data_IF_029865232762
#
_entry.id   IF_029865232762
#
_cell.length_a   1.000
_cell.length_b   1.000
_cell.length_c   1.000
_cell.angle_alpha   90.00
_cell.angle_beta   90.00
_cell.angle_gamma   90.00
#
_symmetry.space_group_name_H-M   'P 1'
#
loop_
_entity.id
_entity.type
_entity.pdbx_description
1 polymer ?
#
# COMPACT_ATOMS: atom_id res chain seq x y z
N UNK A 1 13.02 16.99 -3.69
CA UNK A 1 13.14 16.06 -2.14
C UNK A 1 12.16 15.13 -2.53
N UNK A 2 12.89 13.70 -1.89
CA UNK A 2 11.67 12.88 -2.17
C UNK A 2 10.65 12.72 -1.38
N UNK A 3 9.48 12.49 -1.24
CA UNK A 3 8.40 12.39 -0.54
C UNK A 3 7.92 10.91 0.06
N UNK A 4 7.83 11.02 0.98
CA UNK A 4 7.22 9.63 1.34
C UNK A 4 5.75 9.45 1.60
N UNK A 5 5.29 7.80 1.04
CA UNK A 5 3.51 7.55 1.40
C UNK A 5 3.80 6.76 2.72
N UNK A 6 3.40 6.65 3.94
CA UNK A 6 3.34 5.80 4.99
C UNK A 6 2.10 5.28 4.83
N UNK A 7 1.82 3.85 4.04
CA UNK A 7 0.84 3.60 3.70
C UNK A 7 0.50 2.07 5.29
N UNK A 8 -0.62 2.10 5.50
CA UNK A 8 -1.30 1.13 6.56
C UNK A 8 -2.30 0.07 5.82
N UNK A 9 -2.56 -0.76 6.17
CA UNK A 9 -3.32 -1.89 5.91
C UNK A 9 -4.55 -1.86 6.60
N UNK A 10 -5.54 -1.58 6.46
CA UNK A 10 -6.70 -1.63 7.23
C UNK A 10 -7.48 -2.87 6.98
N UNK A 11 -7.62 -3.45 5.92
CA UNK A 11 -8.64 -4.09 5.30
C UNK A 11 -8.00 -5.23 4.95
N UNK A 12 -8.66 -6.47 4.94
CA UNK A 12 -7.79 -7.68 4.85
C UNK A 12 -7.82 -8.18 3.05
N UNK A 13 -6.70 -8.73 2.46
CA UNK A 13 -7.02 -9.31 1.55
C UNK A 13 -7.85 -10.45 1.09
N UNK A 14 -8.33 -11.20 2.00
CA UNK A 14 -8.83 -12.03 1.42
C UNK A 14 -10.37 -11.74 0.86
N UNK A 15 -10.84 -12.89 0.03
CA UNK A 15 -11.99 -12.70 -0.56
C UNK A 15 -11.88 -11.68 -1.75
N UNK A 16 -10.39 -11.19 -1.61
CA UNK A 16 -10.25 -10.23 -2.99
C UNK A 16 -9.35 -10.77 -4.28
N UNK A 17 -9.38 -10.28 -5.44
CA UNK A 17 -8.29 -10.94 -6.94
C UNK A 17 -6.95 -11.04 -6.03
N UNK A 18 -6.25 -12.37 -6.69
CA UNK A 18 -4.75 -12.71 -6.56
C UNK A 18 -3.79 -11.59 -6.55
N UNK A 19 -4.46 -10.81 -8.18
CA UNK A 19 -3.51 -9.24 -8.11
C UNK A 19 -3.34 -8.30 -6.99
N UNK A 20 -4.94 -8.00 -5.91
CA UNK A 20 -4.45 -7.28 -5.24
C UNK A 20 -3.54 -7.65 -3.60
N UNK A 21 -3.50 -8.91 -3.53
CA UNK A 21 -2.62 -9.73 -2.62
C UNK A 21 -1.19 -9.43 -3.14
N UNK A 22 -1.04 -10.08 -4.28
CA UNK A 22 0.78 -9.36 -5.15
C UNK A 22 0.96 -7.99 -4.82
N UNK A 23 0.10 -7.31 -4.53
CA UNK A 23 0.11 -6.21 -5.21
C UNK A 23 0.24 -5.23 -3.43
N UNK A 24 -0.36 -5.79 -2.32
CA UNK A 24 0.16 -5.21 -1.20
C UNK A 24 1.54 -6.20 -0.77
N UNK A 25 1.95 -7.29 -1.49
CA UNK A 25 2.50 -8.08 -1.09
C UNK A 25 4.03 -7.00 -1.49
N UNK A 26 4.05 -6.64 -2.63
CA UNK A 26 4.87 -6.07 -3.06
C UNK A 26 5.43 -4.75 -3.00
N UNK A 27 4.43 -4.36 -2.04
CA UNK A 27 4.60 -2.63 -1.42
C UNK A 27 5.77 -3.45 0.11
N UNK A 28 5.29 -4.00 0.64
CA UNK A 28 5.93 -4.90 1.84
C UNK A 28 5.30 -4.82 3.15
N UNK A 29 3.71 -4.73 2.89
CA UNK A 29 2.84 -4.91 3.49
C UNK A 29 2.40 -6.51 4.11
N UNK A 30 2.66 -7.04 5.20
CA UNK A 30 2.45 -8.54 5.33
C UNK A 30 1.47 -8.84 6.71
N UNK A 31 1.42 -7.76 7.27
CA UNK A 31 0.28 -8.03 8.46
C UNK A 31 -0.95 -7.61 7.83
N UNK A 32 -2.16 -7.22 8.68
CA UNK A 32 -3.07 -6.41 9.18
C UNK A 32 -2.48 -4.88 9.61
N UNK A 33 -2.98 -4.11 9.41
CA UNK A 33 -2.40 -2.81 10.40
C UNK A 33 -1.16 -2.71 10.45
N UNK A 34 -0.26 -3.24 9.36
CA UNK A 34 1.00 -2.96 9.55
C UNK A 34 1.22 -1.77 8.57
N UNK A 35 2.38 -0.58 9.11
CA UNK A 35 2.73 0.55 8.49
C UNK A 35 4.28 0.38 7.90
N UNK A 36 4.01 0.70 6.53
CA UNK A 36 5.14 0.80 5.96
C UNK A 36 5.19 2.26 5.56
N UNK A 37 6.54 2.60 4.93
CA UNK A 37 6.99 4.01 4.39
C UNK A 37 7.81 3.67 2.81
N UNK A 38 6.97 4.08 2.05
CA UNK A 38 7.45 3.73 0.56
C UNK A 38 7.80 5.67 0.23
N UNK A 39 8.63 5.50 -0.84
CA UNK A 39 8.84 6.92 -1.73
C UNK A 39 8.09 6.75 -2.70
N UNK A 40 7.46 8.26 -2.89
CA UNK A 40 6.29 8.70 -3.42
C UNK A 40 7.10 8.86 -4.93
N UNK A 41 6.92 7.37 -5.48
CA UNK A 41 7.01 7.65 -7.12
C UNK A 41 5.98 7.18 -8.00
N UNK A 42 5.88 7.47 -9.13
CA UNK A 42 4.27 6.87 -9.90
C UNK A 42 4.39 5.17 -9.79
N UNK A 43 5.47 4.78 -9.75
CA UNK A 43 5.00 3.43 -9.54
C UNK A 43 4.35 2.60 -8.14
N UNK A 44 4.74 3.67 -7.23
CA UNK A 44 4.24 3.59 -5.61
C UNK A 44 2.99 3.68 -5.88
N UNK A 45 2.49 4.73 -6.25
CA UNK A 45 0.99 5.54 -6.11
C UNK A 45 0.18 4.86 -7.21
N UNK A 46 0.74 4.26 -8.40
CA UNK A 46 0.14 2.97 -9.33
C UNK A 46 -0.13 2.12 -8.36
N UNK A 47 0.45 1.30 -7.52
CA UNK A 47 0.24 0.40 -6.66
C UNK A 47 -0.49 0.77 -6.41
N UNK A 48 -0.59 1.46 -4.94
CA UNK A 48 -1.33 2.19 -4.04
C UNK A 48 -2.69 2.11 -4.45
N UNK A 49 -2.94 2.92 -5.67
CA UNK A 49 -4.14 3.25 -6.60
C UNK A 49 -4.88 1.80 -6.66
N UNK A 50 -4.49 0.64 -6.74
CA UNK A 50 -5.17 -0.61 -7.16
C UNK A 50 -5.84 -1.21 -5.95
N UNK A 51 -4.68 -0.97 -4.60
CA UNK A 51 -5.46 -1.57 -3.30
C UNK A 51 -5.95 -0.22 -2.46
N UNK A 52 -6.23 0.83 -3.13
CA UNK A 52 -6.92 1.92 -2.21
C UNK A 52 -7.88 1.68 -1.15
N UNK A 53 -8.57 0.99 -1.55
CA UNK A 53 -9.84 0.49 -0.22
C UNK A 53 -9.14 -0.68 0.36
N UNK A 54 -8.06 -1.28 0.77
CA UNK A 54 -7.88 -1.69 1.29
C UNK A 54 -6.57 -1.61 2.33
N UNK A 55 -6.18 0.03 1.71
CA UNK A 55 -4.75 0.54 2.59
C UNK A 55 -5.31 1.77 3.37
N UNK A 56 -4.66 2.84 3.99
CA UNK A 56 -4.99 3.89 4.21
C UNK A 56 -3.41 4.76 3.78
N UNK A 57 -3.65 5.73 3.40
CA UNK A 57 -2.05 6.07 2.79
C UNK A 57 -2.21 7.77 3.41
N UNK A 58 -0.36 7.73 4.03
CA UNK A 58 -1.19 9.14 4.30
C UNK A 58 0.59 9.47 3.61
N UNK A 59 0.90 11.35 3.00
CA UNK A 59 1.97 11.82 2.74
C UNK A 59 2.66 12.38 3.82
N UNK A 60 3.76 11.85 3.59
CA UNK A 60 4.83 12.37 4.72
C UNK A 60 6.18 13.03 3.95
N UNK A 61 6.33 14.59 4.27
CA UNK A 61 7.17 15.15 3.43
C UNK A 61 8.10 16.05 4.36
#
# INVERSE_FOLDING_TARGET
MARKLSITQIRSTSGHPRDQHLTVRALGIRRMNQTIEQNDTPQIRGMVFKIRHLVKVEEKG
#
